data_IF_291006458787
#
_entry.id   IF_291006458787
#
_cell.length_a   1.000
_cell.length_b   1.000
_cell.length_c   1.000
_cell.angle_alpha   90.00
_cell.angle_beta   90.00
_cell.angle_gamma   90.00
#
_symmetry.space_group_name_H-M   'P 1'
#
loop_
_entity.id
_entity.type
_entity.pdbx_description
1 polymer ?
#
# COMPACT_ATOMS: atom_id res chain seq x y z
N UNK A 1 -18.40 -15.21 20.58
CA UNK A 1 -16.70 -15.57 20.83
C UNK A 1 -16.25 -16.26 19.70
N UNK A 2 -15.32 -15.80 19.07
CA UNK A 2 -14.40 -16.32 17.86
C UNK A 2 -14.12 -17.26 17.94
N UNK A 3 -13.75 -18.38 16.76
CA UNK A 3 -13.13 -19.67 17.50
C UNK A 3 -12.01 -19.12 17.55
N UNK A 4 -10.75 -20.06 18.33
CA UNK A 4 -9.43 -20.27 17.63
C UNK A 4 -8.69 -20.87 16.83
N UNK A 5 -7.61 -20.02 15.94
CA UNK A 5 -7.44 -20.35 15.13
C UNK A 5 -6.30 -21.36 15.11
N UNK A 6 -6.07 -22.45 14.62
CA UNK A 6 -4.34 -23.69 14.83
C UNK A 6 -3.99 -23.06 13.85
N UNK A 7 -2.48 -22.99 14.01
CA UNK A 7 -1.41 -22.56 12.98
C UNK A 7 -0.88 -24.25 12.20
N UNK A 8 -1.23 -23.81 11.00
CA UNK A 8 -0.87 -24.97 10.28
C UNK A 8 0.68 -25.57 10.15
N UNK A 9 1.83 -24.01 10.14
CA UNK A 9 3.16 -24.15 10.29
C UNK A 9 3.32 -23.19 11.05
N UNK A 10 4.60 -22.85 11.79
CA UNK A 10 5.62 -22.11 12.06
C UNK A 10 6.74 -22.44 11.79
N UNK A 11 7.29 -21.25 10.84
CA UNK A 11 9.07 -20.86 10.24
C UNK A 11 9.54 -20.20 11.20
N UNK A 12 10.27 -20.59 11.81
CA UNK A 12 10.96 -19.64 13.07
C UNK A 12 12.91 -19.63 12.66
N UNK A 13 13.07 -19.66 11.39
CA UNK A 13 14.54 -19.72 11.00
C UNK A 13 15.11 -18.08 11.00
N UNK A 14 14.84 -17.11 11.21
CA UNK A 14 14.92 -16.02 11.00
C UNK A 14 15.55 -15.25 12.64
N UNK A 15 16.31 -14.60 12.83
CA UNK A 15 16.93 -14.50 14.10
C UNK A 15 16.45 -13.03 14.75
N UNK A 16 16.25 -12.58 13.64
CA UNK A 16 15.23 -10.80 13.85
C UNK A 16 14.17 -10.75 13.83
N UNK A 17 13.36 -9.67 14.14
CA UNK A 17 11.98 -9.48 13.59
C UNK A 17 11.69 -9.62 12.22
N UNK A 18 10.63 -10.12 11.72
CA UNK A 18 10.16 -10.02 10.24
C UNK A 18 9.93 -8.39 10.35
N UNK A 19 10.73 -7.70 9.27
CA UNK A 19 9.72 -6.60 8.83
C UNK A 19 8.81 -6.17 7.75
N UNK A 20 8.67 -7.37 6.58
CA UNK A 20 7.80 -7.52 5.77
C UNK A 20 7.91 -8.89 5.23
N UNK A 21 6.48 -9.25 4.30
CA UNK A 21 6.50 -10.15 3.77
C UNK A 21 5.61 -10.17 2.29
N UNK A 22 6.00 -10.81 1.35
CA UNK A 22 5.58 -10.90 -0.11
C UNK A 22 5.03 -11.76 -0.73
N UNK A 23 3.96 -11.93 -0.88
CA UNK A 23 3.53 -13.24 -2.07
C UNK A 23 4.23 -12.89 -3.52
N UNK A 24 4.80 -14.40 -4.45
CA UNK A 24 4.51 -14.51 -5.76
C UNK A 24 3.42 -13.81 -6.11
N UNK A 25 3.36 -13.42 -7.77
CA UNK A 25 1.94 -13.46 -8.41
C UNK A 25 0.98 -14.89 -8.51
N UNK A 26 2.07 -15.89 -8.26
CA UNK A 26 1.27 -16.54 -8.63
C UNK A 26 0.88 -18.04 -7.18
N UNK A 27 1.55 -16.92 -6.23
CA UNK A 27 0.92 -17.33 -4.76
C UNK A 27 1.66 -18.64 -4.28
N UNK A 28 2.46 -19.20 -5.09
CA UNK A 28 3.32 -20.70 -4.81
C UNK A 28 4.66 -20.55 -3.93
N UNK A 29 4.97 -18.91 -3.87
CA UNK A 29 6.09 -18.53 -3.00
C UNK A 29 5.81 -17.40 -2.32
N UNK A 30 6.63 -17.22 -1.12
CA UNK A 30 6.58 -15.91 0.31
C UNK A 30 7.88 -15.54 0.20
N UNK A 31 8.39 -14.38 0.03
CA UNK A 31 9.45 -14.04 0.81
C UNK A 31 9.07 -12.73 1.62
N UNK A 32 10.45 -13.42 2.75
CA UNK A 32 10.16 -12.71 3.85
C UNK A 32 11.45 -11.49 4.21
N UNK A 33 11.66 -10.41 4.93
CA UNK A 33 12.78 -9.38 5.41
C UNK A 33 12.95 -9.05 6.60
N UNK A 34 14.11 -9.33 7.38
CA UNK A 34 14.48 -9.64 8.55
C UNK A 34 15.41 -8.11 9.17
N UNK A 35 15.30 -8.52 10.48
CA UNK A 35 15.93 -7.22 11.16
C UNK A 35 17.45 -8.18 11.07
N UNK A 36 17.30 -9.44 11.17
CA UNK A 36 18.67 -9.66 10.95
C UNK A 36 20.02 -9.85 9.73
N UNK A 37 18.85 -9.20 8.74
CA UNK A 37 19.72 -8.58 7.73
C UNK A 37 19.67 -9.48 6.54
N UNK A 38 18.69 -10.23 6.98
CA UNK A 38 18.60 -11.58 5.11
C UNK A 38 17.02 -11.36 5.06
N UNK A 39 16.89 -12.04 4.04
CA UNK A 39 15.51 -12.39 3.32
C UNK A 39 15.56 -13.81 3.57
N UNK A 40 14.57 -14.40 3.23
CA UNK A 40 14.24 -15.76 2.94
C UNK A 40 12.93 -16.06 2.24
N UNK A 41 13.19 -17.01 1.25
CA UNK A 41 11.89 -17.49 0.62
C UNK A 41 11.84 -18.93 0.86
N UNK A 42 10.20 -19.20 0.75
CA UNK A 42 9.68 -20.01 1.59
C UNK A 42 8.75 -20.53 0.36
N UNK A 43 8.06 -21.96 0.01
CA UNK A 43 7.61 -22.66 -0.52
C UNK A 43 6.08 -22.45 0.56
N UNK A 44 4.83 -22.00 -0.09
CA UNK A 44 3.67 -21.74 0.09
C UNK A 44 3.01 -23.08 0.11
N UNK A 45 3.66 -24.25 -0.72
CA UNK A 45 2.65 -25.87 -0.66
C UNK A 45 3.06 -26.27 0.94
N UNK A 46 4.39 -26.28 1.40
CA UNK A 46 5.21 -26.90 2.59
C UNK A 46 5.32 -25.80 3.55
N UNK A 47 5.86 -24.95 3.51
CA UNK A 47 6.50 -24.07 4.46
C UNK A 47 8.15 -24.37 4.32
N UNK A 48 8.58 -24.88 3.54
CA UNK A 48 10.05 -24.82 3.67
C UNK A 48 10.57 -23.66 3.23
N UNK A 49 11.48 -23.38 3.92
CA UNK A 49 12.70 -22.15 3.87
C UNK A 49 13.29 -23.12 2.35
N UNK A 50 13.54 -21.96 0.94
CA UNK A 50 13.62 -22.70 -0.21
C UNK A 50 14.86 -22.00 -0.28
N UNK A 51 15.26 -20.73 -0.34
CA UNK A 51 16.32 -20.13 -0.01
C UNK A 51 16.66 -19.20 0.33
N UNK A 52 18.20 -19.07 1.41
CA UNK A 52 18.75 -17.62 2.13
C UNK A 52 19.33 -16.77 1.51
N UNK A 53 19.03 -15.50 1.34
CA UNK A 53 19.34 -14.19 0.37
C UNK A 53 19.77 -13.24 1.52
N UNK A 54 21.32 -13.63 1.39
CA UNK A 54 22.46 -13.02 2.09
C UNK A 54 23.15 -12.17 1.69
N UNK A 55 23.51 -10.77 2.48
CA UNK A 55 23.78 -9.93 1.76
C UNK A 55 23.90 -9.05 2.12
N UNK A 56 22.58 -8.42 2.68
CA UNK A 56 22.72 -7.13 3.29
C UNK A 56 23.32 -6.61 4.69
N UNK A 57 24.06 -5.16 4.84
CA UNK A 57 24.67 -5.17 5.95
C UNK A 57 24.30 -4.59 6.93
N UNK A 58 22.81 -4.35 7.14
CA UNK A 58 21.98 -4.15 8.27
C UNK A 58 20.68 -4.58 7.73
N UNK A 59 19.52 -4.30 8.70
CA UNK A 59 17.94 -4.59 8.54
C UNK A 59 17.38 -4.66 7.55
N UNK A 60 16.60 -5.51 7.19
CA UNK A 60 15.78 -5.55 5.51
C UNK A 60 14.87 -5.01 6.16
N UNK A 61 14.24 -4.31 5.69
CA UNK A 61 12.96 -2.62 5.68
C UNK A 61 11.63 -3.45 5.15
N UNK A 62 12.07 -4.02 3.64
CA UNK A 62 10.74 -4.16 2.86
C UNK A 62 11.02 -5.04 2.17
N UNK A 63 10.50 -5.88 1.36
CA UNK A 63 10.52 -6.99 -0.08
C UNK A 63 9.50 -6.78 -0.94
N UNK A 64 9.51 -7.00 -1.96
CA UNK A 64 8.76 -6.88 -3.31
C UNK A 64 9.00 -8.60 -3.82
N UNK A 65 7.96 -9.57 -4.17
CA UNK A 65 8.46 -10.65 -4.78
C UNK A 65 7.80 -11.01 -6.37
N UNK A 66 8.83 -10.92 -7.21
CA UNK A 66 8.46 -11.11 -8.82
C UNK A 66 8.47 -12.58 -8.58
N UNK A 67 7.72 -13.29 -10.25
CA UNK A 67 8.44 -14.44 -10.86
C UNK A 67 9.15 -14.91 -10.68
N UNK A 68 10.49 -14.23 -11.24
CA UNK A 68 11.53 -14.64 -11.35
C UNK A 68 12.78 -13.84 -10.60
N UNK A 69 12.79 -12.81 -9.76
CA UNK A 69 13.41 -12.27 -9.05
C UNK A 69 12.43 -11.92 -7.70
N UNK A 70 13.65 -11.95 -6.40
CA UNK A 70 13.23 -11.16 -5.39
C UNK A 70 13.72 -10.14 -5.44
N UNK A 71 13.27 -8.74 -4.76
CA UNK A 71 13.73 -7.58 -4.33
C UNK A 71 13.76 -7.03 -2.93
N UNK A 72 14.69 -7.03 -2.36
CA UNK A 72 14.50 -6.17 -0.82
C UNK A 72 15.29 -4.66 -1.10
N UNK A 73 14.63 -4.20 -0.08
CA UNK A 73 15.94 -2.93 0.72
C UNK A 73 15.92 -2.91 2.28
N UNK A 74 17.29 -2.00 2.15
CA UNK A 74 18.00 -2.29 3.65
C UNK A 74 18.58 -1.05 4.19
N UNK A 75 18.07 -0.99 5.75
CA UNK A 75 18.72 0.24 6.33
C UNK A 75 20.54 0.42 5.89
N UNK A 76 21.13 -0.89 5.06
CA UNK A 76 22.62 -0.37 4.39
C UNK A 76 22.43 0.59 3.29
N UNK A 77 21.10 1.52 3.09
CA UNK A 77 21.12 2.17 2.09
C UNK A 77 20.95 1.83 0.81
N UNK A 78 20.85 0.14 0.48
CA UNK A 78 20.49 -0.42 -0.84
C UNK A 78 19.58 -1.76 -1.43
N UNK A 79 19.20 -1.43 -2.71
CA UNK A 79 18.70 -2.24 -2.80
C UNK A 79 19.33 -3.18 -3.49
N UNK A 80 18.93 -4.77 -3.45
CA UNK A 80 19.03 -6.02 -3.85
C UNK A 80 18.05 -6.43 -4.78
N UNK A 81 18.19 -7.12 -5.86
CA UNK A 81 17.72 -8.06 -6.70
C UNK A 81 18.23 -9.40 -6.60
N UNK A 82 17.36 -10.28 -6.64
CA UNK A 82 17.87 -11.82 -6.40
C UNK A 82 17.50 -12.57 -7.18
N UNK A 83 18.38 -13.58 -7.98
CA UNK A 83 17.77 -14.97 -8.54
C UNK A 83 16.68 -15.69 -7.36
N UNK A 84 15.14 -16.02 -8.14
CA UNK A 84 14.66 -16.46 -7.05
C UNK A 84 14.89 -18.39 -6.66
N UNK A 85 15.41 -18.69 -8.24
CA UNK A 85 16.01 -20.46 -8.11
C UNK A 85 17.48 -20.90 -7.03
N UNK A 86 18.30 -19.60 -7.79
CA UNK A 86 19.72 -19.96 -6.83
C UNK A 86 19.87 -19.05 -5.83
N UNK A 87 19.07 -18.38 -5.06
CA UNK A 87 19.16 -17.34 -4.18
C UNK A 87 20.35 -16.35 -4.22
N UNK A 88 21.01 -16.32 -5.57
CA UNK A 88 22.38 -15.25 -5.94
C UNK A 88 21.98 -13.63 -6.29
N UNK A 89 22.31 -13.13 -5.23
CA UNK A 89 22.46 -11.45 -5.74
C UNK A 89 22.98 -11.05 -7.33
N UNK A 90 22.10 -10.82 -7.80
CA UNK A 90 21.95 -10.26 -9.55
C UNK A 90 22.87 -9.10 -9.40
N UNK A 91 21.95 -8.08 -8.76
CA UNK A 91 21.92 -6.37 -8.81
C UNK A 91 21.84 -6.00 -7.38
N UNK A 92 23.15 -4.99 -7.31
CA UNK A 92 23.00 -3.78 -6.03
C UNK A 92 22.36 -2.80 -6.75
N UNK A 93 21.59 -2.27 -5.89
CA UNK A 93 21.02 -0.87 -6.38
C UNK A 93 21.93 0.08 -5.42
N UNK A 94 22.54 1.26 -5.50
CA UNK A 94 23.61 1.86 -5.09
C UNK A 94 23.57 3.42 -5.16
N UNK A 95 23.25 4.18 -4.22
CA UNK A 95 22.79 5.61 -4.62
C UNK A 95 21.81 6.46 -2.98
N UNK A 96 20.96 5.50 -2.50
CA UNK A 96 20.93 6.33 -1.40
C UNK A 96 21.87 6.74 0.00
N UNK A 97 21.27 7.50 0.32
CA UNK A 97 22.41 7.75 1.68
C UNK A 97 21.78 7.68 2.92
N UNK A 98 20.71 7.34 3.17
CA UNK A 98 20.15 6.62 4.46
C UNK A 98 19.12 5.56 3.98
N UNK A 99 19.01 4.84 4.90
CA UNK A 99 17.60 3.92 5.32
C UNK A 99 16.69 3.67 3.91
N UNK A 100 16.57 2.94 3.21
CA UNK A 100 15.73 2.50 1.67
C UNK A 100 14.04 2.17 2.74
N UNK A 101 13.29 2.63 2.59
CA UNK A 101 12.12 2.35 3.33
C UNK A 101 11.13 1.30 2.56
N UNK A 102 10.70 1.63 1.82
CA UNK A 102 10.12 0.56 0.53
C UNK A 102 10.78 0.74 -1.07
N UNK A 103 9.80 -0.12 -1.56
CA UNK A 103 10.64 -0.43 -3.03
C UNK A 103 9.06 -0.50 -3.58
N UNK A 104 8.89 -0.33 -4.61
CA UNK A 104 8.21 -0.22 -6.02
C UNK A 104 8.27 -1.17 -6.93
N UNK A 105 8.34 -2.29 -7.57
CA UNK A 105 8.83 -3.09 -8.52
C UNK A 105 7.39 -3.05 -10.14
N UNK A 106 7.84 -2.08 -11.13
CA UNK A 106 7.29 -2.70 -12.36
C UNK A 106 7.75 -3.46 -13.03
N UNK A 107 7.17 -4.06 -14.47
CA UNK A 107 8.22 -4.52 -15.14
C UNK A 107 9.68 -3.84 -16.33
N UNK A 108 9.12 -2.65 -15.95
CA UNK A 108 10.99 -1.65 -16.52
C UNK A 108 11.32 -1.47 -15.84
N UNK A 109 10.65 -0.90 -14.71
CA UNK A 109 11.15 0.18 -13.47
C UNK A 109 11.11 -0.17 -12.03
N UNK A 110 12.31 0.26 -11.42
CA UNK A 110 11.76 0.10 -9.34
C UNK A 110 11.86 1.19 -8.99
N UNK A 111 11.01 1.76 -8.23
CA UNK A 111 11.03 2.92 -7.16
C UNK A 111 11.68 2.76 -6.42
N UNK A 112 11.55 3.50 -5.08
CA UNK A 112 12.36 3.51 -4.05
C UNK A 112 12.12 4.54 -2.96
N UNK A 113 11.51 4.51 -1.88
CA UNK A 113 11.56 6.07 -1.17
C UNK A 113 13.22 5.71 0.16
N UNK A 114 13.25 6.79 0.64
CA UNK A 114 14.59 6.57 1.55
C UNK A 114 14.25 7.90 2.85
N UNK A 115 14.40 7.78 3.50
CA UNK A 115 15.18 8.27 4.73
C UNK A 115 15.64 9.92 4.56
N UNK A 116 16.77 9.46 3.33
CA UNK A 116 17.83 10.70 2.69
C UNK A 116 16.60 11.71 2.24
N UNK A 117 14.72 11.98 2.49
CA UNK A 117 14.17 12.62 1.80
C UNK A 117 14.20 12.94 0.39
N UNK A 118 14.05 11.66 -0.38
CA UNK A 118 14.21 11.68 -1.82
C UNK A 118 13.42 10.01 -1.88
N UNK A 119 12.60 10.08 -3.28
CA UNK A 119 12.40 8.67 -3.81
C UNK A 119 13.14 8.66 -5.32
N UNK A 120 13.31 7.53 -5.67
CA UNK A 120 14.21 7.27 -6.96
C UNK A 120 13.55 6.50 -7.32
N UNK A 121 13.58 6.40 -8.84
CA UNK A 121 13.83 5.43 -10.40
C UNK A 121 14.78 5.03 -10.82
N UNK A 122 14.87 3.68 -11.05
CA UNK A 122 15.98 2.90 -11.38
C UNK A 122 15.29 1.99 -12.16
N UNK A 123 16.51 1.97 -13.54
CA UNK A 123 16.37 0.88 -14.30
C UNK A 123 16.52 -0.78 -13.77
N UNK A 124 15.62 -1.25 -13.62
CA UNK A 124 15.96 -2.68 -13.20
C UNK A 124 16.98 -3.61 -13.28
N UNK A 125 17.43 -3.80 -14.82
CA UNK A 125 18.75 -4.68 -15.30
C UNK A 125 20.20 -3.84 -15.52
N UNK A 126 20.20 -2.83 -15.15
CA UNK A 126 21.46 -2.08 -15.35
C UNK A 126 21.30 -1.59 -13.70
N UNK A 127 20.53 -1.12 -13.27
CA UNK A 127 20.35 -1.07 -11.76
C UNK A 127 21.17 0.49 -11.37
N UNK A 128 20.98 1.10 -12.03
CA UNK A 128 21.05 2.96 -12.49
C UNK A 128 20.06 3.74 -11.89
N UNK A 129 19.99 4.51 -11.47
CA UNK A 129 19.16 6.00 -11.20
C UNK A 129 18.78 6.19 -12.26
N UNK A 130 17.60 6.25 -12.90
CA UNK A 130 16.98 6.72 -13.87
C UNK A 130 16.14 8.25 -13.64
N UNK A 131 15.80 8.64 -12.49
CA UNK A 131 15.50 9.80 -12.00
C UNK A 131 15.29 9.69 -10.26
N UNK A 132 15.28 10.83 -9.93
CA UNK A 132 15.51 11.24 -8.44
C UNK A 132 14.40 12.31 -8.35
N UNK A 133 13.79 12.15 -7.30
CA UNK A 133 12.65 12.69 -7.19
C UNK A 133 13.00 13.65 -5.84
N UNK A 134 13.27 14.85 -6.20
CA UNK A 134 13.61 15.78 -4.67
C UNK A 134 12.54 16.90 -4.41
N UNK A 135 12.34 16.84 -3.62
CA UNK A 135 11.75 18.41 -2.95
C UNK A 135 10.81 18.13 -1.13
N UNK A 136 11.03 16.47 -1.10
CA UNK A 136 10.99 16.74 0.04
C UNK A 136 11.31 16.76 1.90
N UNK A 137 11.23 17.29 2.42
CA UNK A 137 11.95 17.83 3.87
C UNK A 137 12.20 17.28 4.81
N UNK A 138 11.62 15.97 4.48
CA UNK A 138 11.58 14.98 5.43
C UNK A 138 11.26 13.50 4.98
N UNK A 139 11.81 12.29 5.68
CA UNK A 139 11.44 11.12 5.23
C UNK A 139 10.70 10.55 4.78
N UNK A 140 11.00 10.29 3.56
CA UNK A 140 9.74 9.48 2.48
C UNK A 140 9.48 7.86 3.07
N UNK A 141 7.98 7.78 3.90
CA UNK A 141 7.93 6.24 4.04
C UNK A 141 6.95 5.61 3.25
N UNK A 142 5.96 6.14 2.42
CA UNK A 142 5.33 5.47 1.30
C UNK A 142 5.45 6.20 0.07
N UNK A 143 5.06 5.07 -0.61
CA UNK A 143 4.79 4.88 -2.37
C UNK A 143 4.06 4.47 -2.85
N UNK A 144 3.13 4.94 -4.34
CA UNK A 144 2.86 4.25 -5.01
C UNK A 144 2.31 4.49 -6.58
N UNK A 145 2.57 3.95 -7.49
CA UNK A 145 2.46 3.85 -8.91
C UNK A 145 1.08 4.39 -9.57
N UNK A 146 0.99 4.96 -10.24
CA UNK A 146 -0.03 4.99 -11.49
C UNK A 146 0.54 5.07 -12.99
N UNK A 147 0.28 4.04 -13.77
CA UNK A 147 0.67 3.36 -15.23
C UNK A 147 0.46 4.29 -16.04
N UNK A 148 1.10 4.78 -17.29
CA UNK A 148 0.53 5.81 -18.15
C UNK A 148 -0.70 5.17 -18.81
N UNK A 149 -1.28 3.68 -19.09
CA UNK A 149 -2.37 3.37 -19.39
C UNK A 149 -3.73 3.59 -18.88
N UNK A 150 -3.64 3.54 -17.20
CA UNK A 150 -4.17 4.53 -15.80
C UNK A 150 -4.33 5.44 -16.13
N UNK A 151 -3.82 6.23 -16.58
CA UNK A 151 -4.24 7.65 -16.74
C UNK A 151 -5.04 8.01 -18.08
N UNK A 152 -5.50 9.52 -17.69
CA UNK A 152 -6.62 9.83 -18.90
C UNK A 152 -5.54 10.13 -20.27
N UNK A 153 -6.48 9.40 -21.45
CA UNK A 153 -6.24 9.73 -23.07
C UNK A 153 -6.07 11.28 -23.55
N UNK A 154 -5.51 11.92 -22.68
CA UNK A 154 -5.13 13.42 -22.80
C UNK A 154 -3.99 13.86 -23.74
N UNK A 155 -4.32 13.98 -25.07
CA UNK A 155 -2.55 14.39 -25.70
C UNK A 155 -1.64 15.40 -24.73
N UNK A 156 -2.67 16.25 -24.29
CA UNK A 156 -1.67 17.18 -23.76
C UNK A 156 -1.18 16.76 -22.35
N UNK A 157 -1.58 15.78 -22.14
CA UNK A 157 -0.82 14.68 -20.75
C UNK A 157 -0.17 13.71 -21.30
N UNK A 158 -0.37 13.25 -21.94
CA UNK A 158 0.18 12.21 -22.77
C UNK A 158 1.66 12.59 -22.65
N UNK A 159 1.72 13.69 -23.19
CA UNK A 159 3.38 14.59 -23.32
C UNK A 159 4.12 14.52 -22.09
N UNK A 160 3.54 15.00 -21.41
CA UNK A 160 4.31 15.16 -19.72
C UNK A 160 4.17 13.86 -19.06
N UNK A 161 3.24 12.69 -19.23
CA UNK A 161 2.55 11.83 -18.02
C UNK A 161 3.00 10.61 -18.76
N UNK A 162 4.18 10.61 -20.17
CA UNK A 162 4.16 9.29 -20.76
C UNK A 162 4.99 7.92 -20.02
N UNK A 163 5.39 8.58 -18.63
CA UNK A 163 6.34 7.45 -18.09
C UNK A 163 5.31 7.02 -17.03
N UNK A 164 4.39 7.62 -16.72
CA UNK A 164 3.09 7.58 -15.38
C UNK A 164 3.50 8.52 -14.40
N UNK A 165 2.61 8.49 -12.96
CA UNK A 165 2.75 9.44 -12.21
C UNK A 165 3.41 8.58 -10.59
N UNK A 166 4.41 8.66 -10.13
CA UNK A 166 4.34 8.39 -8.88
C UNK A 166 3.90 9.11 -7.85
N UNK A 167 3.11 8.23 -6.56
CA UNK A 167 2.85 9.21 -5.41
C UNK A 167 3.55 9.03 -4.36
N UNK A 168 4.19 9.86 -3.07
CA UNK A 168 4.92 9.68 -2.03
C UNK A 168 4.39 10.10 -1.03
N UNK A 169 4.28 9.72 0.19
CA UNK A 169 4.10 9.87 1.30
C UNK A 169 5.17 10.33 2.13
N UNK A 170 5.47 11.24 3.08
CA UNK A 170 6.67 11.64 3.64
C UNK A 170 6.23 12.17 5.51
N UNK A 171 6.88 12.04 6.22
CA UNK A 171 6.93 13.03 7.56
C UNK A 171 7.29 14.38 7.95
N UNK A 172 7.35 15.03 6.70
CA UNK A 172 7.03 16.34 6.37
C UNK A 172 5.88 16.70 5.96
N UNK A 173 4.83 15.93 6.87
CA UNK A 173 3.38 16.12 6.28
C UNK A 173 2.41 16.68 5.53
N UNK A 174 3.19 16.41 4.02
CA UNK A 174 2.84 16.05 2.44
C UNK A 174 3.16 14.77 1.95
N UNK A 175 2.09 14.55 1.46
CA UNK A 175 2.20 13.88 -0.05
C UNK A 175 2.51 14.89 -1.36
N UNK A 176 3.37 13.99 -2.22
CA UNK A 176 3.64 14.55 -3.74
C UNK A 176 3.55 14.06 -4.56
N UNK A 177 2.98 14.09 -5.69
CA UNK A 177 2.63 13.83 -6.98
C UNK A 177 3.70 13.87 -7.95
N UNK A 178 4.63 12.98 -8.81
CA UNK A 178 5.80 13.20 -9.55
C UNK A 178 5.59 12.68 -10.83
N UNK A 179 6.14 13.29 -11.60
CA UNK A 179 6.18 12.90 -13.29
C UNK A 179 7.30 12.11 -13.37
N UNK A 180 7.02 10.46 -13.83
CA UNK A 180 8.23 9.92 -13.52
C UNK A 180 9.37 9.97 -14.82
N UNK A 181 8.53 10.77 -15.94
CA UNK A 181 9.17 11.01 -17.10
C UNK A 181 10.29 11.91 -16.94
N UNK A 182 10.01 13.19 -16.32
CA UNK A 182 10.78 14.25 -16.29
C UNK A 182 11.65 14.22 -14.68
N UNK A 183 11.11 13.67 -13.94
CA UNK A 183 11.08 13.55 -12.30
C UNK A 183 10.59 15.79 -11.34
N UNK A 184 9.99 16.14 -12.26
CA UNK A 184 9.02 17.01 -11.52
C UNK A 184 8.21 16.68 -10.56
N UNK A 185 8.24 17.42 -9.58
CA UNK A 185 7.00 17.38 -8.44
C UNK A 185 6.14 18.22 -9.78
N UNK A 186 4.93 17.19 -9.54
CA UNK A 186 3.45 17.41 -10.21
C UNK A 186 2.64 18.20 -9.51
N UNK A 187 2.33 17.45 -8.21
CA UNK A 187 1.62 17.97 -7.53
C UNK A 187 1.78 18.20 -5.78
N UNK A 188 1.94 19.00 -4.99
CA UNK A 188 1.83 18.55 -3.45
C UNK A 188 1.17 19.18 -2.66
N UNK A 189 0.44 17.95 -2.26
CA UNK A 189 -0.64 17.82 -1.39
C UNK A 189 -0.78 18.07 -0.28
N UNK A 190 -1.52 19.09 0.38
CA UNK A 190 -1.00 19.95 1.65
C UNK A 190 -2.54 19.70 2.31
N UNK A 191 -2.47 19.90 3.86
CA UNK A 191 -3.14 19.58 4.45
C UNK A 191 -3.37 18.56 5.85
N UNK A 192 -2.46 17.30 5.95
CA UNK A 192 -2.16 17.07 6.98
C UNK A 192 -1.58 17.68 7.84
N UNK A 193 -1.76 17.27 8.99
CA UNK A 193 -0.78 18.38 10.04
C UNK A 193 -0.01 17.30 11.33
N UNK A 194 0.40 16.07 10.70
CA UNK A 194 1.24 15.40 11.07
C UNK A 194 1.53 14.38 9.84
N UNK A 195 2.67 13.16 10.72
CA UNK A 195 3.48 12.53 9.27
C UNK A 195 2.49 11.70 7.75
N UNK A 196 2.65 11.70 6.85
CA UNK A 196 2.14 11.20 6.65
C UNK A 196 2.72 9.51 6.19
N UNK A 197 1.72 8.20 6.95
CA UNK A 197 2.47 7.10 7.33
C UNK A 197 2.15 6.21 6.38
N UNK A 198 1.57 6.03 5.76
CA UNK A 198 0.59 5.10 4.67
C UNK A 198 -0.12 5.48 3.59
N UNK A 199 -0.59 5.14 2.31
CA UNK A 199 -0.66 5.53 1.16
C UNK A 199 -1.36 4.36 -0.05
N UNK A 200 -2.65 4.40 -0.25
CA UNK A 200 -2.73 3.73 -1.41
C UNK A 200 -3.78 4.58 -2.14
N UNK A 201 -3.55 4.37 -3.65
CA UNK A 201 -4.16 4.48 -4.99
C UNK A 201 -4.96 3.62 -5.68
N UNK A 202 -6.24 4.93 -5.67
CA UNK A 202 -7.46 4.16 -6.40
C UNK A 202 -6.58 4.46 -7.82
N UNK A 203 -6.55 3.76 -8.48
CA UNK A 203 -5.61 4.03 -10.51
C UNK A 203 -6.91 4.32 -11.55
N UNK A 204 -8.31 3.81 -10.84
CA UNK A 204 -9.59 3.93 -11.81
C UNK A 204 -10.31 5.78 -11.56
N UNK A 205 -10.05 6.04 -10.74
CA UNK A 205 -10.78 7.06 -9.85
C UNK A 205 -9.63 8.37 -9.78
N UNK A 206 -8.17 7.78 -10.48
CA UNK A 206 -6.81 8.78 -10.37
C UNK A 206 -6.94 9.23 -8.42
N UNK A 207 -7.61 8.58 -7.65
CA UNK A 207 -7.45 9.05 -6.05
C UNK A 207 -6.38 8.67 -5.31
N UNK A 208 -5.63 9.28 -4.59
CA UNK A 208 -4.80 8.97 -3.57
C UNK A 208 -5.30 8.97 -2.56
N UNK A 209 -5.12 8.29 -1.16
CA UNK A 209 -5.67 7.77 -0.11
C UNK A 209 -4.55 7.92 0.78
N UNK A 210 -4.53 8.64 1.74
CA UNK A 210 -3.42 9.04 2.85
C UNK A 210 -3.35 8.80 3.86
N UNK A 211 -2.78 7.91 4.81
CA UNK A 211 -2.74 7.75 6.48
C UNK A 211 -1.73 8.61 7.44
N UNK A 212 -2.29 9.17 8.24
CA UNK A 212 -1.36 10.16 9.31
C UNK A 212 -1.15 10.28 10.48
N UNK A 213 -0.08 10.39 11.30
CA UNK A 213 -0.35 10.48 12.75
C UNK A 213 -1.31 11.98 13.14
N UNK A 214 -1.79 12.58 12.25
CA UNK A 214 -2.67 13.44 12.68
C UNK A 214 -4.15 13.01 12.73
N UNK A 215 -4.30 11.39 12.72
CA UNK A 215 -5.59 10.57 13.21
C UNK A 215 -6.60 10.76 11.97
N UNK A 216 -6.05 11.56 10.50
CA UNK A 216 -6.79 11.03 9.67
C UNK A 216 -6.37 10.79 8.21
N UNK A 217 -7.49 10.40 7.56
CA UNK A 217 -7.19 9.74 6.25
C UNK A 217 -7.44 10.42 5.29
N UNK A 218 -7.26 11.33 4.38
CA UNK A 218 -7.54 12.51 3.13
C UNK A 218 -7.26 11.53 1.71
N UNK A 219 -8.12 11.99 0.96
CA UNK A 219 -8.29 11.51 -0.56
C UNK A 219 -8.18 12.98 -1.40
N UNK A 220 -7.57 12.62 -2.07
CA UNK A 220 -6.68 13.74 -3.31
C UNK A 220 -6.74 12.93 -4.78
N UNK A 221 -7.14 14.19 -5.65
CA UNK A 221 -6.93 13.66 -6.79
C UNK A 221 -5.64 14.11 -7.05
N UNK A 222 -4.90 13.50 -7.93
CA UNK A 222 -3.29 13.09 -8.00
C UNK A 222 -2.92 14.27 -9.38
N UNK A 223 -4.01 14.29 -10.52
CA UNK A 223 -4.05 14.77 -11.43
C UNK A 223 -4.46 16.28 -11.28
N UNK A 224 -5.24 16.78 -10.49
CA UNK A 224 -5.37 18.34 -10.02
C UNK A 224 -4.70 19.03 -9.00
N UNK A 225 -4.16 18.10 -7.94
CA UNK A 225 -3.87 17.81 -6.73
C UNK A 225 -4.48 18.44 -5.13
N UNK A 226 -5.87 18.37 -5.78
CA UNK A 226 -7.11 18.87 -5.00
C UNK A 226 -7.39 17.97 -3.81
N UNK A 227 -7.61 18.06 -2.32
CA UNK A 227 -8.30 17.33 -1.77
C UNK A 227 -10.04 17.63 -1.73
N UNK A 228 -10.10 15.65 -2.34
CA UNK A 228 -11.52 15.54 -2.35
C UNK A 228 -12.33 15.56 -1.01
N UNK A 229 -11.36 14.75 -0.20
CA UNK A 229 -12.41 14.29 1.27
C UNK A 229 -11.33 14.21 2.67
N UNK A 230 -11.67 14.39 3.84
CA UNK A 230 -11.22 13.98 4.79
C UNK A 230 -11.71 12.94 5.73
N UNK A 231 -11.52 12.30 6.03
CA UNK A 231 -11.83 10.93 7.39
C UNK A 231 -11.48 11.47 8.66
N UNK A 232 -12.44 12.06 8.97
CA UNK A 232 -12.07 12.00 11.10
C UNK A 232 -12.52 10.91 11.52
N UNK A 233 -12.45 10.85 12.64
CA UNK A 233 -13.23 9.70 13.32
C UNK A 233 -12.07 8.94 14.42
N UNK A 234 -10.91 8.42 13.79
CA UNK A 234 -9.72 8.28 14.58
C UNK A 234 -8.80 8.55 15.86
N UNK A 235 -8.88 8.43 16.70
CA UNK A 235 -8.02 8.98 18.10
C UNK A 235 -6.81 8.50 17.92
N UNK A 236 -6.32 8.08 17.18
CA UNK A 236 -4.70 8.11 17.03
C UNK A 236 -4.01 8.14 15.69
N UNK A 237 -3.00 7.83 15.90
CA UNK A 237 -2.29 7.55 14.23
C UNK A 237 -2.86 6.59 12.89
N UNK A 238 -3.14 6.91 12.08
CA UNK A 238 -3.54 6.18 10.66
C UNK A 238 -2.25 5.43 10.48
N UNK A 239 -2.33 4.08 10.91
CA UNK A 239 -0.88 3.07 10.43
C UNK A 239 -0.75 2.45 8.81
N UNK A 240 -1.75 2.18 8.68
CA UNK A 240 -2.16 1.27 8.08
C UNK A 240 -3.65 1.43 6.93
N UNK A 241 -3.68 1.23 5.37
CA UNK A 241 -4.74 1.28 4.67
C UNK A 241 -4.76 0.13 3.89
N UNK A 242 -6.56 -0.31 3.11
CA UNK A 242 -6.30 -1.01 2.58
C UNK A 242 -7.28 -0.70 1.55
N UNK A 243 -7.70 -0.99 0.41
CA UNK A 243 -8.60 -0.19 -0.29
C UNK A 243 -8.99 -1.69 -1.15
N UNK A 244 -10.03 -1.73 -1.08
CA UNK A 244 -10.57 -1.99 -2.42
C UNK A 244 -11.48 -1.86 -3.13
N UNK A 245 -12.59 -2.30 -4.27
CA UNK A 245 -13.26 -1.35 -5.51
C UNK A 245 -14.11 -0.33 -4.58
N UNK A 246 -14.78 -0.76 -3.52
CA UNK A 246 -15.35 1.06 -3.51
C UNK A 246 -15.31 1.11 -1.67
N UNK A 247 -14.55 0.08 -1.23
CA UNK A 247 -14.40 0.34 0.49
C UNK A 247 -12.83 0.74 0.71
N UNK A 248 -12.64 1.55 1.21
CA UNK A 248 -11.42 1.73 2.21
C UNK A 248 -11.65 1.59 3.62
N UNK A 249 -10.16 0.73 3.83
CA UNK A 249 -10.01 0.07 5.61
C UNK A 249 -9.16 1.21 5.77
N UNK A 250 -9.02 1.51 7.57
CA UNK A 250 -7.92 2.18 7.95
C UNK A 250 -7.57 1.60 9.66
N UNK A 251 -6.73 1.28 9.78
CA UNK A 251 -6.16 0.49 10.79
C UNK A 251 -5.25 1.67 11.91
N UNK A 252 -5.46 1.76 12.73
CA UNK A 252 -5.27 2.67 13.84
C UNK A 252 -4.58 2.48 15.00
N UNK A 253 -3.84 3.60 15.57
CA UNK A 253 -2.85 3.25 16.57
C UNK A 253 -4.08 3.42 18.01
N UNK A 254 -5.51 3.99 17.50
CA UNK A 254 -6.53 3.65 18.67
C UNK A 254 -7.35 2.49 18.59
N UNK A 255 -6.58 1.38 18.08
CA UNK A 255 -6.63 0.04 18.11
C UNK A 255 -8.19 -0.44 17.74
N UNK A 256 -8.35 0.28 16.44
CA UNK A 256 -9.98 -0.04 15.69
C UNK A 256 -9.46 0.47 14.36
N UNK A 257 -10.31 -0.48 13.41
CA UNK A 257 -10.11 -0.63 11.97
C UNK A 257 -11.51 0.12 11.74
N UNK A 258 -11.16 1.34 10.56
CA UNK A 258 -13.04 1.50 10.47
C UNK A 258 -13.06 1.48 8.69
N UNK A 259 -14.40 1.25 8.34
CA UNK A 259 -14.18 1.11 7.27
C UNK A 259 -15.14 2.28 6.43
N UNK A 260 -14.58 2.60 5.02
CA UNK A 260 -15.25 4.10 5.18
C UNK A 260 -15.60 3.44 3.52
N UNK A 261 -16.94 4.17 3.02
CA UNK A 261 -16.88 4.61 1.94
C UNK A 261 -15.91 5.67 0.62
N UNK A 262 -15.32 4.77 -0.26
CA UNK A 262 -13.82 5.37 -1.22
C UNK A 262 -14.68 6.75 -1.27
N UNK A 263 -15.84 6.91 -2.27
CA UNK A 263 -16.55 7.99 -3.24
C UNK A 263 -17.15 8.96 -2.39
N UNK A 264 -17.53 8.87 -0.76
CA UNK A 264 -18.40 9.34 -0.41
C UNK A 264 -17.59 10.26 0.68
N UNK A 265 -16.87 8.95 1.46
CA UNK A 265 -16.27 9.54 2.71
C UNK A 265 -16.98 9.14 4.15
N UNK A 266 -18.16 8.58 3.26
CA UNK A 266 -19.49 7.58 4.60
C UNK A 266 -18.54 6.91 5.17
N UNK A 267 -18.65 6.82 7.20
CA UNK A 267 -18.33 5.52 7.87
C UNK A 267 -19.41 4.99 7.24
N UNK A 268 -18.93 3.12 6.98
CA UNK A 268 -20.37 2.11 6.99
C UNK A 268 -19.75 1.43 7.98
N UNK A 269 -18.76 1.39 8.93
CA UNK A 269 -18.32 0.25 10.41
C UNK A 269 -16.98 0.68 10.64
N UNK A 270 -17.22 0.68 12.31
CA UNK A 270 -16.30 0.67 13.11
C UNK A 270 -16.14 -0.77 13.78
N UNK A 271 -14.62 -1.63 13.83
CA UNK A 271 -14.20 -2.90 14.16
C UNK A 271 -13.58 -2.23 15.05
N UNK A 272 -14.51 -3.05 16.75
CA UNK A 272 -12.97 -2.85 17.63
C UNK A 272 -11.99 -4.11 17.70
N UNK A 273 -11.06 -3.62 17.19
CA UNK A 273 -10.22 -5.06 16.65
C UNK A 273 -9.49 -5.65 17.90
N UNK A 274 -8.51 -4.94 17.96
CA UNK A 274 -7.12 -4.79 19.07
C UNK A 274 -7.22 -4.16 20.45
N UNK A 275 -6.13 -4.80 20.90
CA UNK A 275 -6.15 -4.54 22.63
C UNK A 275 -4.52 -3.40 22.25
N UNK A 276 -4.22 -3.26 21.19
CA UNK A 276 -2.88 -2.61 21.00
C UNK A 276 -3.34 -1.91 19.30
N UNK A 277 -2.60 -0.85 18.54
CA UNK A 277 -2.42 -0.67 17.56
C UNK A 277 -2.49 -1.73 16.25
N UNK A 278 -3.51 -1.32 15.70
CA UNK A 278 -3.29 -1.90 14.54
C UNK A 278 -2.38 -1.93 13.39
N UNK A 279 -1.61 -2.93 13.22
CA UNK A 279 -0.46 -2.34 12.45
C UNK A 279 -1.11 -3.17 10.78
N UNK A 280 -1.07 -3.97 10.15
CA UNK A 280 -1.67 -4.60 9.12
C UNK A 280 -3.07 -4.79 9.17
N UNK A 281 -3.54 -4.86 7.41
CA UNK A 281 -4.80 -5.09 7.30
C UNK A 281 -4.43 -5.87 5.72
N UNK A 282 -5.52 -6.71 5.56
CA UNK A 282 -5.88 -7.06 4.24
C UNK A 282 -7.13 -7.92 3.82
N UNK A 283 -7.56 -7.47 3.20
CA UNK A 283 -9.05 -7.80 2.56
C UNK A 283 -9.06 -9.00 1.66
N UNK A 284 -9.89 -10.03 1.97
CA UNK A 284 -9.96 -11.05 0.98
C UNK A 284 -11.75 -11.64 1.03
N UNK A 285 -11.84 -11.91 -0.12
CA UNK A 285 -12.99 -12.74 -0.14
C UNK A 285 -14.48 -12.61 0.92
N UNK A 286 -14.71 -11.01 1.18
CA UNK A 286 -15.40 -10.99 2.40
C UNK A 286 -15.11 -10.60 3.76
N UNK A 287 -13.50 -11.23 3.99
CA UNK A 287 -12.97 -11.02 5.20
C UNK A 287 -11.98 -10.29 5.18
N UNK A 288 -12.26 -9.60 6.57
CA UNK A 288 -11.18 -8.45 6.76
C UNK A 288 -10.12 -8.91 7.68
N UNK A 289 -8.81 -9.21 7.67
CA UNK A 289 -7.49 -9.53 8.61
C UNK A 289 -7.17 -8.26 8.89
N UNK A 290 -6.78 -8.59 10.37
CA UNK A 290 -6.04 -7.66 10.87
C UNK A 290 -4.70 -7.96 11.69
N UNK A 291 -4.13 -7.94 12.09
CA UNK A 291 -2.70 -7.67 12.79
C UNK A 291 -1.94 -6.45 13.50
N UNK A 292 -1.76 -6.69 14.99
CA UNK A 292 -1.58 -5.80 15.82
C UNK A 292 -0.33 -5.68 16.84
N UNK A 293 -0.12 -5.05 17.30
CA UNK A 293 0.61 -5.14 18.73
C UNK A 293 0.56 -5.97 19.89
N UNK A 294 -1.03 -6.22 19.51
CA UNK A 294 -1.20 -7.19 20.41
C UNK A 294 -0.98 -8.69 20.16
N UNK A 295 0.46 -9.08 19.81
CA UNK A 295 0.67 -10.47 19.12
C UNK A 295 -0.74 -11.07 18.70
N UNK A 296 -2.05 -10.72 18.09
CA UNK A 296 -2.96 -11.25 17.32
C UNK A 296 -2.89 -11.12 16.07
N UNK A 297 -3.85 -12.18 15.02
CA UNK A 297 -4.43 -11.50 14.28
C UNK A 297 -5.94 -12.06 14.48
N UNK A 298 -6.98 -11.32 13.86
CA UNK A 298 -7.87 -11.29 13.85
C UNK A 298 -8.59 -11.29 12.28
N UNK A 299 -10.02 -12.39 12.12
CA UNK A 299 -10.52 -12.13 11.09
C UNK A 299 -11.97 -12.15 11.25
N UNK A 300 -12.50 -10.88 10.62
CA UNK A 300 -14.04 -10.54 11.07
C UNK A 300 -14.59 -10.63 9.69
N UNK A 301 -15.82 -10.85 9.21
CA UNK A 301 -16.54 -10.67 8.56
C UNK A 301 -16.95 -9.18 8.57
N UNK A 302 -16.54 -9.06 6.78
CA UNK A 302 -16.12 -7.38 6.45
C UNK A 302 -17.44 -7.05 6.69
N UNK A 303 -18.68 -7.77 5.88
CA UNK A 303 -20.23 -7.29 5.90
C UNK A 303 -20.98 -6.74 7.16
N UNK A 304 -20.77 -7.58 8.23
CA UNK A 304 -21.60 -7.94 9.56
C UNK A 304 -20.60 -6.61 10.95
N UNK A 305 -19.26 -7.06 10.61
CA UNK A 305 -18.16 -6.46 11.34
C UNK A 305 -17.94 -7.52 12.50
N UNK A 306 -19.04 -9.18 12.31
CA UNK A 306 -18.88 -10.40 13.41
C UNK A 306 -17.46 -10.37 13.22
N UNK A 307 -16.88 -10.88 14.36
CA UNK A 307 -15.65 -11.81 14.77
C UNK A 307 -15.41 -12.83 14.26
N UNK A 308 -14.81 -13.34 13.24
CA UNK A 308 -15.02 -15.09 13.28
C UNK A 308 -13.73 -16.02 13.75
N UNK A 309 -12.79 -15.25 13.71
CA UNK A 309 -11.28 -16.06 13.90
C UNK A 309 -10.67 -15.40 14.79
N UNK A 310 -9.82 -15.86 15.90
CA UNK A 310 -8.53 -15.02 16.14
C UNK A 310 -7.57 -16.10 16.29
N UNK A 311 -6.46 -15.53 15.84
CA UNK A 311 -5.56 -16.36 15.57
C UNK A 311 -3.81 -15.83 16.46
N UNK A 312 -3.79 -16.87 17.68
CA UNK A 312 -2.80 -16.55 18.67
C UNK A 312 -2.02 -17.59 18.56
N UNK A 313 -0.53 -17.10 18.86
CA UNK A 313 0.89 -17.52 19.05
C UNK A 313 2.08 -17.09 18.90
N UNK A 314 1.58 -15.62 18.26
CA UNK A 314 2.93 -15.07 17.97
C UNK A 314 3.30 -14.29 19.28
N UNK A 315 4.26 -13.80 19.90
CA UNK A 315 4.99 -13.12 20.96
C UNK A 315 5.15 -11.69 21.16
N UNK A 316 5.30 -10.99 19.62
CA UNK A 316 5.46 -10.06 20.00
C UNK A 316 4.56 -9.16 18.46
N UNK A 317 4.62 -8.24 17.94
CA UNK A 317 4.30 -7.30 17.16
C UNK A 317 3.72 -7.90 15.48
N UNK A 318 2.58 -7.85 15.00
CA UNK A 318 2.55 -8.74 13.65
C UNK A 318 2.53 -7.43 12.71
N UNK A 319 3.68 -7.66 12.32
CA UNK A 319 4.23 -6.37 10.84
C UNK A 319 3.85 -6.27 10.17
N UNK A 320 3.36 -7.24 9.40
CA UNK A 320 2.77 -8.20 8.05
C UNK A 320 2.33 -9.09 8.31
N UNK A 321 0.82 -9.20 7.19
CA UNK A 321 0.12 -9.94 7.21
C UNK A 321 -0.23 -10.29 5.00
N UNK A 322 -0.69 -11.42 5.02
CA UNK A 322 -1.19 -11.75 3.51
C UNK A 322 -2.12 -12.99 3.29
N UNK A 323 -3.05 -12.94 2.23
CA UNK A 323 -3.79 -14.18 2.26
C UNK A 323 -3.62 -14.48 1.06
N UNK A 324 -3.35 -15.70 0.37
CA UNK A 324 -3.80 -16.73 -0.78
C UNK A 324 -4.63 -17.97 -0.31
N UNK A 325 -5.41 -18.35 -1.25
CA UNK A 325 -6.35 -18.92 -1.14
C UNK A 325 -6.87 -19.42 0.11
N UNK A 326 -6.50 -20.62 0.81
CA UNK A 326 -7.26 -20.73 2.21
C UNK A 326 -6.81 -20.47 3.56
N UNK A 327 -5.29 -19.86 2.91
CA UNK A 327 -3.94 -19.91 4.18
C UNK A 327 -3.81 -18.04 4.08
N UNK A 328 -3.67 -18.06 5.33
CA UNK A 328 -3.29 -16.83 6.23
C UNK A 328 -2.05 -16.36 6.50
N UNK A 329 -0.89 -15.87 5.98
CA UNK A 329 0.53 -15.95 6.22
C UNK A 329 0.59 -14.44 7.24
N UNK A 330 1.09 -14.64 8.47
CA UNK A 330 1.60 -13.59 9.71
C UNK A 330 3.07 -13.23 9.70
N UNK A 331 4.09 -12.43 9.45
CA UNK A 331 5.31 -12.15 9.57
C UNK A 331 4.94 -11.12 11.45
N UNK A 332 5.99 -11.75 12.13
CA UNK A 332 6.19 -10.87 13.33
C UNK A 332 7.44 -10.79 13.71
N UNK A 333 7.63 -9.38 15.05
CA UNK A 333 8.79 -9.00 15.26
C UNK A 333 9.49 -10.07 16.15
N UNK A 334 8.59 -11.06 16.49
CA UNK A 334 9.40 -12.33 17.28
C UNK A 334 9.88 -12.95 16.17
N UNK A 335 10.00 -13.01 15.65
CA UNK A 335 11.15 -13.45 14.10
C UNK A 335 10.03 -14.81 13.19
N UNK A 336 9.28 -15.01 13.78
CA UNK A 336 8.51 -16.23 13.04
C UNK A 336 7.56 -15.48 12.09
N UNK A 337 7.49 -16.29 10.82
CA UNK A 337 6.25 -16.82 10.00
C UNK A 337 5.13 -17.95 10.46
N UNK A 338 4.15 -17.43 10.65
CA UNK A 338 3.27 -18.34 10.96
C UNK A 338 1.86 -18.09 9.46
N UNK A 339 1.50 -19.42 9.30
CA UNK A 339 0.51 -19.76 8.25
C UNK A 339 -0.50 -20.56 8.90
N UNK A 340 -1.62 -20.22 8.93
CA UNK A 340 -2.96 -20.56 9.39
C UNK A 340 -3.89 -20.69 8.69
N UNK A 341 -4.74 -21.84 8.84
CA UNK A 341 -6.19 -22.58 7.78
C UNK A 341 -6.93 -21.40 8.14
N UNK A 342 -7.54 -20.82 6.80
CA UNK A 342 -9.09 -19.62 6.96
C UNK A 342 -10.40 -20.36 6.19
N UNK A 343 -10.36 -21.52 5.92
CA UNK A 343 -11.05 -22.79 5.64
C UNK A 343 -12.55 -22.17 6.43
N UNK A 344 -13.60 -22.43 6.08
CA UNK A 344 -14.66 -22.07 7.00
C UNK A 344 -15.12 -20.48 7.61
N UNK A 345 -14.16 -19.78 7.18
CA UNK A 345 -14.42 -18.36 7.13
C UNK A 345 -15.17 -18.06 5.84
N UNK A 346 -16.61 -17.26 6.97
CA UNK A 346 -18.00 -17.40 5.80
C UNK A 346 -17.55 -15.98 5.23
N UNK A 347 -17.22 -16.28 3.69
CA UNK A 347 -17.35 -15.44 2.81
C UNK A 347 -19.28 -15.61 2.26
N UNK A 348 -19.83 -14.61 3.20
CA UNK A 348 -21.18 -13.84 2.60
C UNK A 348 -20.95 -13.77 1.15
N UNK A 349 -21.88 -14.39 0.15
CA UNK A 349 -21.58 -14.34 -1.20
C UNK A 349 -22.06 -12.65 -1.66
N UNK A 350 -22.00 -12.14 -2.32
CA UNK A 350 -21.91 -10.85 -2.86
C UNK A 350 -23.37 -10.75 -3.11
N UNK A 351 -24.06 -9.26 -2.71
CA UNK A 351 -25.29 -9.29 -3.22
C UNK A 351 -25.59 -9.22 -4.26
N UNK A 352 -26.68 -9.76 -4.64
CA UNK A 352 -26.84 -9.44 -6.31
C UNK A 352 -26.77 -8.17 -6.28
N UNK A 353 -26.12 -7.58 -7.05
CA UNK A 353 -25.80 -6.83 -7.73
C UNK A 353 -27.33 -5.88 -8.36
N UNK A 354 -27.97 -4.72 -7.77
CA UNK A 354 -29.16 -4.52 -7.93
C UNK A 354 -28.58 -3.87 -9.41
N UNK A 355 -29.80 -3.53 -10.53
CA UNK A 355 -29.06 -3.37 -11.71
C UNK A 355 -28.85 -2.11 -11.97
N UNK A 356 -27.75 -1.35 -11.82
CA UNK A 356 -27.26 -0.17 -12.13
C UNK A 356 -28.72 0.98 -12.73
N UNK A 357 -28.99 1.39 -12.14
CA UNK A 357 -29.92 2.65 -12.88
C UNK A 357 -29.35 3.50 -13.34
N UNK A 358 -29.36 3.74 -14.55
CA UNK A 358 -28.18 4.31 -15.43
C UNK A 358 -28.80 5.65 -15.02
N UNK A 359 -28.61 6.80 -13.88
CA UNK A 359 -28.75 7.66 -13.88
C UNK A 359 -27.82 8.74 -14.29
N UNK A 360 -28.82 9.15 -15.89
CA UNK A 360 -28.02 10.08 -16.71
C UNK A 360 -27.47 11.30 -16.10
N UNK A 361 -26.45 11.43 -15.86
CA UNK A 361 -26.01 13.13 -16.01
C UNK A 361 -26.01 13.66 -16.42
N UNK A 362 -26.79 13.93 -17.57
CA UNK A 362 -26.82 14.83 -18.57
C UNK A 362 -27.80 16.13 -18.06
N UNK A 363 -28.42 16.23 -17.12
CA UNK A 363 -29.23 17.60 -16.53
C UNK A 363 -28.31 18.50 -15.52
N UNK A 364 -27.70 19.00 -15.75
CA UNK A 364 -26.80 19.68 -14.89
C UNK A 364 -25.72 20.99 -15.77
N UNK A 365 -25.46 20.55 -16.76
CA UNK A 365 -25.16 22.01 -17.43
C UNK A 365 -25.84 22.59 -18.66
N UNK A 366 -27.04 23.63 -18.31
CA UNK A 366 -27.78 24.60 -19.39
C UNK A 366 -28.12 25.58 -18.49
N UNK A 367 -26.98 26.71 -18.08
CA UNK A 367 -27.03 28.03 -17.44
C UNK A 367 -26.14 28.43 -19.42
N UNK A 368 -27.36 28.27 -20.00
CA UNK A 368 -26.65 29.88 -21.07
C UNK A 368 -26.90 31.08 -20.55
N UNK A 369 -25.71 31.51 -20.79
CA UNK A 369 -25.64 32.80 -20.53
C UNK A 369 -26.04 33.14 -21.82
N UNK A 370 -27.04 34.08 -22.34
CA UNK A 370 -27.25 34.48 -23.57
C UNK A 370 -26.14 36.17 -23.63
N UNK A 371 -25.30 36.09 -24.78
CA UNK A 371 -25.18 37.58 -24.94
C UNK A 371 -25.69 37.77 -25.96
N UNK A 372 -26.00 39.11 -25.55
CA UNK A 372 -26.67 40.00 -26.69
C UNK A 372 -26.13 40.73 -28.18
N UNK A 373 -26.57 40.79 -28.65
CA UNK A 373 -25.60 41.04 -29.82
C UNK A 373 -25.81 42.62 -29.93
N UNK A 374 -24.61 43.09 -30.67
CA UNK A 374 -24.65 44.48 -30.74
C UNK A 374 -25.63 45.22 -31.73
N UNK A 375 -26.41 46.44 -31.61
CA UNK A 375 -27.14 46.76 -32.55
C UNK A 375 -26.59 47.97 -33.62
N UNK A 376 -26.79 47.51 -34.84
CA UNK A 376 -26.13 48.17 -35.57
C UNK A 376 -26.70 49.54 -35.51
N UNK A 377 -25.77 50.58 -35.65
CA UNK A 377 -25.99 52.27 -35.83
C UNK A 377 -26.15 52.82 -37.43
N UNK A 378 -27.36 52.94 -37.32
CA UNK A 378 -27.60 53.77 -38.89
C UNK A 378 -26.94 55.18 -38.78
N UNK A 379 -26.05 55.40 -40.14
CA UNK A 379 -25.88 56.92 -40.35
C UNK A 379 -26.73 57.87 -40.64
N UNK A 380 -26.74 59.11 -40.18
CA UNK A 380 -27.51 60.18 -40.39
C UNK A 380 -26.45 61.48 -40.61
#
# INVERSE_FOLDING_TARGET
>A
MGSSGSALRVCADHRGGINWLSLSPDGQRLLTGSEDGTARLWSTADGQCCALLQGHESYVTFCQLEDEAAFTCSADCTIRKWDVRTGQCLQVYRGHTSIVNRILVTEDQLFSSSYDRTARAWTVDKGQVSKEFRGHRNCVLALAYSAPKDLPSDPCLEAAMGAGLLVTGSTDDTAKVWQVASGCCHQTLRGHTGAVLCLVLDVSSHTAFTGSTDATVRAWDILSGEQLRVFREHQGSVICLELTERLLYSGSADRTVKCWLADTGERVRTFPAHRHSVSALKYHAGTLFTGSGDARARAFDARSGVLQRVFRGHSFVINCLQVHGQVLYTASHDGALRLWDVRGLQSVPPLPQRPATKRSLSRLFSNKVACAAPVPLQPA
#
